data_IF_924066096857
#
_entry.id   IF_924066096857
#
_cell.length_a   1.000
_cell.length_b   1.000
_cell.length_c   1.000
_cell.angle_alpha   90.00
_cell.angle_beta   90.00
_cell.angle_gamma   90.00
#
_symmetry.space_group_name_H-M   'P 1'
#
loop_
_entity.id
_entity.type
_entity.pdbx_description
1 polymer ?
#
# COMPACT_ATOMS: atom_id res chain seq x y z
N UNK A 1 -12.46 69.80 -34.55
CA UNK A 1 -11.70 69.71 -32.88
C UNK A 1 -12.19 68.96 -31.98
N UNK A 2 -11.33 68.79 -31.22
CA UNK A 2 -10.85 68.02 -30.08
C UNK A 2 -12.32 68.15 -28.84
N UNK A 3 -12.45 67.52 -28.02
CA UNK A 3 -11.82 65.97 -27.00
C UNK A 3 -13.02 65.77 -25.94
N UNK A 4 -12.75 64.14 -26.29
CA UNK A 4 -13.09 63.38 -25.07
C UNK A 4 -13.41 63.88 -23.59
N UNK A 5 -14.71 63.71 -23.16
CA UNK A 5 -14.95 63.44 -21.24
C UNK A 5 -15.35 62.55 -20.99
N UNK A 6 -15.39 61.22 -20.25
CA UNK A 6 -15.57 60.84 -19.34
C UNK A 6 -16.83 59.33 -19.11
N UNK A 7 -16.71 58.36 -19.52
CA UNK A 7 -15.70 57.66 -18.63
C UNK A 7 -15.89 57.80 -17.40
N UNK A 8 -17.12 57.56 -16.23
CA UNK A 8 -17.47 57.67 -15.17
C UNK A 8 -18.44 56.16 -14.31
N UNK A 9 -19.19 55.44 -15.53
CA UNK A 9 -20.01 54.69 -15.09
C UNK A 9 -19.90 53.69 -15.30
N UNK A 10 -18.65 52.62 -15.73
CA UNK A 10 -18.42 51.45 -15.47
C UNK A 10 -17.82 50.72 -14.71
N UNK A 11 -17.03 51.53 -13.21
CA UNK A 11 -16.20 51.15 -12.35
C UNK A 11 -16.67 51.10 -11.32
N UNK A 12 -18.27 50.52 -11.33
CA UNK A 12 -19.06 49.74 -9.79
C UNK A 12 -19.38 48.27 -10.05
N UNK A 13 -19.15 47.84 -11.38
CA UNK A 13 -19.65 46.60 -11.15
C UNK A 13 -18.42 45.64 -11.82
N UNK A 14 -16.93 46.09 -11.45
CA UNK A 14 -15.49 45.31 -11.54
C UNK A 14 -14.89 45.24 -10.18
N UNK A 15 -15.49 45.65 -9.18
CA UNK A 15 -14.51 45.50 -8.00
C UNK A 15 -15.14 44.27 -7.15
N UNK A 16 -15.97 42.95 -7.32
CA UNK A 16 -16.61 42.30 -6.70
C UNK A 16 -16.47 40.72 -7.32
N UNK A 17 -15.95 40.41 -7.95
CA UNK A 17 -15.05 39.14 -9.27
C UNK A 17 -13.82 39.08 -8.29
N UNK A 18 -13.26 39.63 -8.02
CA UNK A 18 -11.58 39.30 -7.37
C UNK A 18 -11.42 39.16 -6.35
N UNK A 19 -12.35 38.35 -5.46
CA UNK A 19 -12.30 37.95 -4.40
C UNK A 19 -13.10 36.50 -4.65
N UNK A 20 -13.30 35.98 -5.44
CA UNK A 20 -13.85 34.54 -5.63
C UNK A 20 -13.07 33.54 -5.76
N UNK A 21 -12.27 32.51 -4.40
CA UNK A 21 -11.44 32.23 -4.27
C UNK A 21 -11.16 31.46 -5.45
N UNK A 22 -9.37 30.70 -5.79
CA UNK A 22 -9.17 29.73 -5.77
C UNK A 22 -8.94 28.95 -4.78
N UNK A 23 -9.94 28.51 -4.25
CA UNK A 23 -9.61 26.97 -3.17
C UNK A 23 -9.41 26.13 -4.27
N UNK A 24 -7.81 26.12 -4.84
CA UNK A 24 -7.23 24.91 -4.59
C UNK A 24 -7.32 24.00 -3.73
N UNK A 25 -8.27 23.24 -3.87
CA UNK A 25 -8.68 21.78 -2.89
C UNK A 25 -7.25 20.98 -3.52
N UNK A 26 -6.23 21.12 -2.66
CA UNK A 26 -5.34 20.47 -2.29
C UNK A 26 -5.34 19.32 -1.74
N UNK A 27 -6.18 18.33 -3.08
CA UNK A 27 -6.09 16.52 -3.37
C UNK A 27 -4.63 16.09 -2.51
N UNK A 28 -4.53 16.34 -1.04
CA UNK A 28 -3.38 15.47 -0.27
C UNK A 28 -3.20 14.19 -1.20
N UNK A 29 -2.62 14.02 -1.92
CA UNK A 29 -1.82 12.82 -2.79
C UNK A 29 -1.46 11.82 -0.97
N UNK A 30 -2.01 11.01 -1.38
CA UNK A 30 -1.79 10.03 -0.48
C UNK A 30 -0.46 9.59 -0.84
N UNK A 31 0.83 9.58 0.36
CA UNK A 31 2.21 8.47 -0.27
C UNK A 31 2.48 7.76 0.09
N UNK A 32 2.92 6.63 -1.05
CA UNK A 32 3.38 5.35 -1.15
C UNK A 32 4.78 4.85 -0.34
N UNK A 33 4.63 3.92 0.34
CA UNK A 33 5.92 3.57 0.53
C UNK A 33 5.45 1.54 0.29
N UNK A 34 6.70 1.47 -0.18
CA UNK A 34 6.94 0.11 -0.45
C UNK A 34 8.28 -0.30 0.25
N UNK A 35 8.12 -1.76 0.59
CA UNK A 35 8.86 -2.50 1.05
C UNK A 35 8.85 -3.89 1.16
N UNK A 36 10.27 -4.36 0.12
CA UNK A 36 10.82 -5.83 -0.47
C UNK A 36 11.04 -6.85 1.01
N UNK A 37 10.63 -7.88 1.03
CA UNK A 37 10.82 -9.16 1.77
C UNK A 37 11.00 -10.11 0.86
N UNK A 38 12.14 -10.99 0.75
CA UNK A 38 12.59 -12.29 0.15
C UNK A 38 13.03 -13.06 0.72
N UNK A 39 12.36 -14.35 0.73
CA UNK A 39 13.52 -15.54 2.06
C UNK A 39 13.10 -17.02 0.90
N UNK A 40 14.26 -17.17 0.96
CA UNK A 40 13.78 -18.85 0.58
C UNK A 40 13.99 -19.74 1.63
N UNK A 41 13.51 -21.18 1.57
CA UNK A 41 13.08 -21.99 2.68
C UNK A 41 12.93 -23.52 2.02
N UNK A 42 14.08 -24.15 2.41
CA UNK A 42 14.12 -25.70 1.50
C UNK A 42 12.79 -26.09 2.21
N UNK A 43 12.22 -27.32 1.05
CA UNK A 43 10.98 -27.76 1.29
C UNK A 43 11.34 -29.11 0.26
N UNK A 44 10.57 -30.11 0.95
CA UNK A 44 10.55 -31.29 0.09
C UNK A 44 9.59 -31.13 -1.21
N UNK A 45 9.75 -32.08 -1.90
CA UNK A 45 9.03 -32.10 -3.15
C UNK A 45 7.61 -31.70 -3.06
N UNK A 46 7.15 -32.94 -1.76
CA UNK A 46 5.26 -33.11 -1.75
C UNK A 46 5.20 -32.17 -0.36
N UNK A 47 6.19 -31.38 -0.16
CA UNK A 47 5.81 -30.30 1.14
C UNK A 47 4.87 -30.00 0.95
N UNK A 48 4.04 -29.72 2.09
CA UNK A 48 3.01 -28.65 2.20
C UNK A 48 3.26 -27.31 2.67
N UNK A 49 2.50 -26.24 2.12
CA UNK A 49 2.45 -24.31 2.28
C UNK A 49 1.19 -24.27 2.69
N UNK A 50 1.02 -23.09 3.50
CA UNK A 50 0.15 -22.55 4.22
C UNK A 50 0.83 -20.90 3.94
N UNK A 51 -0.31 -20.34 3.30
CA UNK A 51 -0.47 -18.66 3.24
C UNK A 51 -1.57 -18.00 4.02
N UNK A 52 -1.41 -17.19 4.83
CA UNK A 52 -2.29 -16.97 5.34
C UNK A 52 -2.18 -14.86 5.28
N UNK A 53 -2.96 -14.41 4.19
CA UNK A 53 -2.72 -13.06 4.20
C UNK A 53 -4.02 -12.39 4.73
N UNK A 54 -4.25 -11.26 4.61
CA UNK A 54 -5.50 -10.16 4.86
C UNK A 54 -5.89 -9.89 3.62
N UNK A 55 -4.69 -9.04 3.37
CA UNK A 55 -4.54 -8.10 1.78
C UNK A 55 -3.66 -8.67 0.96
N UNK A 56 -4.12 -7.68 -0.29
CA UNK A 56 -3.07 -7.96 -1.38
C UNK A 56 -3.76 -9.34 -2.57
N UNK A 57 -2.22 -8.87 -3.59
CA UNK A 57 -2.51 -10.27 -4.69
C UNK A 57 -1.38 -11.32 -3.95
N UNK A 58 -1.72 -12.84 -4.31
CA UNK A 58 -1.42 -13.84 -4.72
C UNK A 58 -0.88 -14.43 -5.44
N UNK A 59 0.19 -14.33 -5.86
CA UNK A 59 0.65 -15.61 -7.12
C UNK A 59 1.50 -16.75 -7.24
N UNK A 60 1.57 -17.82 -7.24
CA UNK A 60 1.75 -19.03 -7.11
C UNK A 60 1.98 -19.69 -8.29
N UNK A 61 3.59 -20.14 -8.64
CA UNK A 61 3.85 -20.90 -9.50
C UNK A 61 4.67 -21.60 -9.02
N UNK A 62 4.70 -22.86 -10.06
CA UNK A 62 5.70 -24.18 -9.69
C UNK A 62 6.93 -24.35 -10.16
N UNK A 63 7.66 -24.85 -9.85
CA UNK A 63 9.11 -25.15 -10.51
C UNK A 63 9.38 -26.48 -9.79
N UNK A 64 10.53 -27.07 -10.81
CA UNK A 64 11.30 -28.10 -10.29
C UNK A 64 12.82 -28.25 -9.57
N UNK A 65 12.07 -27.44 -8.14
CA UNK A 65 13.67 -26.97 -7.13
C UNK A 65 12.78 -27.77 -5.79
N UNK A 66 13.53 -28.40 -4.61
CA UNK A 66 13.25 -28.63 -3.61
C UNK A 66 13.35 -27.46 -2.77
N UNK A 67 12.98 -26.16 -2.88
CA UNK A 67 12.53 -24.74 -2.16
C UNK A 67 11.74 -24.21 -2.19
N UNK A 68 11.11 -23.05 -1.32
CA UNK A 68 9.95 -22.01 -1.72
C UNK A 68 10.83 -20.69 -1.76
N UNK A 69 10.40 -20.31 -3.01
CA UNK A 69 11.12 -18.75 -2.71
C UNK A 69 9.72 -17.47 -2.56
N UNK A 70 10.13 -16.95 -1.31
CA UNK A 70 9.03 -16.13 -1.29
C UNK A 70 9.58 -14.47 -1.15
N UNK A 71 8.73 -13.72 -2.41
CA UNK A 71 8.64 -12.61 -2.69
C UNK A 71 7.26 -12.36 -2.01
N UNK A 72 8.12 -10.78 -1.28
CA UNK A 72 6.81 -10.27 -0.82
C UNK A 72 6.87 -8.76 -0.70
N UNK A 73 5.87 -7.62 -1.45
CA UNK A 73 5.53 -6.66 -1.45
C UNK A 73 4.82 -5.89 -0.21
N UNK A 74 5.53 -5.42 0.38
CA UNK A 74 4.32 -4.77 1.33
C UNK A 74 4.12 -3.42 1.09
N UNK A 75 2.93 -2.85 0.90
CA UNK A 75 2.35 -1.36 0.09
C UNK A 75 1.68 -0.91 1.02
N UNK A 76 1.87 0.03 1.59
CA UNK A 76 1.60 1.57 2.54
C UNK A 76 1.54 2.56 1.83
N UNK A 77 -0.05 2.48 1.96
CA UNK A 77 -0.47 4.29 1.43
C UNK A 77 -1.16 5.40 3.03
N UNK A 78 0.01 6.62 3.60
CA UNK A 78 -0.92 7.15 4.23
C UNK A 78 -0.83 8.58 3.44
N UNK A 79 -1.35 9.63 4.54
CA UNK A 79 -0.54 11.24 4.33
C UNK A 79 0.90 11.02 3.64
N UNK A 80 1.62 10.94 4.27
CA UNK A 80 3.22 11.11 4.49
C UNK A 80 3.61 10.14 4.68
N UNK A 81 4.53 10.32 4.05
CA UNK A 81 5.99 8.98 3.51
C UNK A 81 6.38 8.25 4.94
N UNK A 82 6.41 9.44 6.31
CA UNK A 82 6.81 8.40 7.50
C UNK A 82 5.60 7.63 7.98
N UNK A 83 4.34 8.44 7.68
CA UNK A 83 3.30 7.12 8.22
C UNK A 83 3.15 6.02 7.38
N UNK A 84 3.09 6.21 6.34
CA UNK A 84 3.52 4.86 5.29
C UNK A 84 4.45 4.02 5.73
N UNK A 85 5.53 4.56 5.84
CA UNK A 85 6.76 3.55 6.24
C UNK A 85 6.39 2.84 8.24
N UNK A 86 5.77 4.14 8.84
CA UNK A 86 5.52 2.95 10.77
C UNK A 86 4.22 2.42 10.24
N UNK A 87 3.44 2.49 9.38
CA UNK A 87 1.89 1.29 9.05
C UNK A 87 2.57 0.45 8.12
N UNK A 88 3.83 0.05 7.51
CA UNK A 88 4.20 -1.02 7.04
C UNK A 88 5.30 -1.80 7.58
N UNK A 89 5.86 -1.34 9.21
CA UNK A 89 6.41 -2.00 10.01
C UNK A 89 5.98 -2.56 10.66
N UNK A 90 4.51 -1.84 11.28
CA UNK A 90 3.87 -2.59 11.99
C UNK A 90 3.06 -4.37 11.38
N UNK A 91 3.06 -4.20 10.34
CA UNK A 91 3.14 -5.29 9.66
C UNK A 91 4.23 -6.69 9.34
N UNK A 92 3.92 -7.34 10.06
CA UNK A 92 5.02 -8.58 10.03
C UNK A 92 4.91 -9.68 9.13
N UNK A 93 5.95 -10.35 8.38
CA UNK A 93 5.56 -11.79 8.00
C UNK A 93 6.69 -12.29 8.38
N UNK A 94 5.84 -13.59 9.27
CA UNK A 94 6.56 -14.85 9.65
C UNK A 94 6.30 -15.85 8.97
N UNK A 95 7.42 -16.51 9.02
CA UNK A 95 7.84 -17.62 8.02
C UNK A 95 8.18 -18.60 8.82
N UNK A 96 7.38 -19.43 9.49
CA UNK A 96 7.83 -20.76 10.13
C UNK A 96 8.10 -22.19 9.23
N UNK A 97 8.95 -22.95 9.16
CA UNK A 97 8.95 -24.34 8.35
C UNK A 97 8.79 -25.48 10.09
N UNK A 98 7.93 -26.22 9.93
CA UNK A 98 8.03 -27.46 10.35
C UNK A 98 8.06 -28.79 10.08
N UNK A 99 8.72 -29.56 10.27
CA UNK A 99 8.61 -30.74 8.90
C UNK A 99 9.00 -30.57 8.07
N UNK A 100 7.87 -30.91 7.04
CA UNK A 100 7.32 -30.90 5.59
C UNK A 100 6.59 -29.96 5.67
N UNK A 101 6.28 -28.90 6.20
CA UNK A 101 5.37 -28.11 6.56
C UNK A 101 5.98 -26.48 6.39
N UNK A 102 5.40 -25.72 5.79
CA UNK A 102 5.81 -24.43 5.37
C UNK A 102 4.53 -23.52 5.91
N UNK A 103 4.77 -22.66 7.10
CA UNK A 103 3.80 -21.49 7.21
C UNK A 103 4.23 -20.36 6.80
N UNK A 104 3.59 -19.12 6.38
CA UNK A 104 4.03 -17.68 5.66
C UNK A 104 2.39 -17.43 6.63
N UNK A 105 2.72 -16.35 7.43
CA UNK A 105 1.56 -15.65 7.90
C UNK A 105 1.80 -14.22 8.19
N UNK A 106 1.14 -13.05 7.70
CA UNK A 106 1.29 -11.58 7.76
C UNK A 106 0.46 -11.90 9.30
N UNK A 107 1.36 -11.15 9.71
CA UNK A 107 0.69 -10.43 10.96
C UNK A 107 0.85 -9.18 11.27
N UNK A 108 -0.68 -8.99 10.94
CA UNK A 108 -1.33 -7.45 11.16
C UNK A 108 -1.27 -7.33 12.71
N UNK A 109 -0.88 -5.92 12.79
CA UNK A 109 -1.44 -5.50 14.77
C UNK A 109 -2.78 -5.52 14.84
N UNK A 110 -2.85 -5.94 15.66
CA UNK A 110 -3.78 -7.03 17.04
C UNK A 110 -4.99 -5.51 16.86
N UNK A 111 -6.48 -6.12 16.26
CA UNK A 111 -7.86 -5.32 16.15
C UNK A 111 -8.27 -4.50 18.13
N UNK A 112 -7.34 -4.23 18.86
CA UNK A 112 -8.48 -3.59 19.43
C UNK A 112 -8.68 -2.57 19.52
N UNK A 113 -10.08 -2.18 20.44
CA UNK A 113 -10.81 -1.39 20.46
C UNK A 113 -10.57 -0.01 19.99
N UNK A 114 -9.46 0.26 20.22
CA UNK A 114 -9.05 1.78 20.04
C UNK A 114 -8.37 2.14 18.43
N UNK A 115 -8.14 0.67 17.88
CA UNK A 115 -7.67 1.21 15.91
C UNK A 115 -9.13 0.92 15.13
N UNK A 116 -10.16 0.77 16.11
CA UNK A 116 -11.20 0.70 14.42
C UNK A 116 -11.55 2.29 14.03
N UNK A 117 -10.63 3.09 14.35
CA UNK A 117 -10.93 4.48 13.93
C UNK A 117 -9.74 4.78 12.92
N UNK A 118 -8.65 4.11 12.49
CA UNK A 118 -7.43 3.74 11.83
C UNK A 118 -7.43 2.95 10.62
N UNK A 119 -8.23 3.08 9.68
CA UNK A 119 -7.63 2.10 8.09
C UNK A 119 -6.24 2.00 8.26
N UNK A 120 -5.79 1.09 8.74
CA UNK A 120 -4.17 0.31 8.21
C UNK A 120 -4.35 -0.03 7.00
N UNK A 121 -3.75 0.72 6.02
CA UNK A 121 -3.60 0.63 4.84
C UNK A 121 -2.52 0.21 4.01
N UNK A 122 -2.43 -1.05 4.28
CA UNK A 122 -1.22 -1.78 4.22
C UNK A 122 -1.57 -3.12 3.55
N UNK A 123 -0.89 -3.28 1.93
CA UNK A 123 -1.65 -4.47 1.22
C UNK A 123 -0.08 -5.25 1.13
N UNK A 124 -0.03 -6.68 1.21
CA UNK A 124 1.20 -8.00 0.86
C UNK A 124 1.08 -8.47 -0.52
N UNK A 125 1.60 -8.10 -1.39
CA UNK A 125 1.87 -8.85 -2.47
C UNK A 125 2.25 -10.01 -2.85
N UNK A 126 1.84 -11.42 -2.32
CA UNK A 126 3.02 -12.61 -2.70
C UNK A 126 3.15 -13.33 -4.14
N UNK A 127 4.63 -13.30 -4.56
CA UNK A 127 4.53 -14.24 -5.69
C UNK A 127 5.69 -15.68 -5.11
N UNK A 128 5.05 -16.37 -5.02
CA UNK A 128 5.78 -17.71 -4.42
C UNK A 128 6.23 -18.75 -5.56
N UNK A 129 7.35 -19.55 -5.45
CA UNK A 129 7.46 -20.45 -6.43
C UNK A 129 7.86 -21.71 -5.40
N UNK A 130 6.91 -22.64 -5.53
CA UNK A 130 6.85 -23.89 -4.84
C UNK A 130 7.27 -25.02 -5.67
N UNK A 131 8.09 -26.00 -4.98
CA UNK A 131 8.03 -26.97 -5.52
C UNK A 131 7.12 -27.74 -6.49
N UNK A 132 6.88 -28.81 -7.72
CA UNK A 132 5.64 -28.90 -8.68
C UNK A 132 5.01 -30.03 -8.14
N UNK A 133 5.50 -30.68 -6.77
CA UNK A 133 4.84 -31.69 -5.97
C UNK A 133 4.08 -30.84 -5.23
N UNK A 134 4.23 -29.79 -4.25
CA UNK A 134 3.71 -29.64 -3.30
C UNK A 134 2.36 -28.53 -3.10
N UNK A 135 1.63 -28.70 -2.18
CA UNK A 135 0.33 -28.50 -1.77
C UNK A 135 0.17 -27.63 -1.02
#
# INVERSE_FOLDING_TARGET
MKSYKTAKWVAILAGLFFLMGFYAAEATAKETYEEKFEKTVSLAKDGKITLENITGSIDIKSWNKEEVKIDALKISRASTLDKAKENAGLVRIEVEKEGNTLRIKTEYPDRGKIWRRRSLNVSVKYSLMIPAKAS
#
